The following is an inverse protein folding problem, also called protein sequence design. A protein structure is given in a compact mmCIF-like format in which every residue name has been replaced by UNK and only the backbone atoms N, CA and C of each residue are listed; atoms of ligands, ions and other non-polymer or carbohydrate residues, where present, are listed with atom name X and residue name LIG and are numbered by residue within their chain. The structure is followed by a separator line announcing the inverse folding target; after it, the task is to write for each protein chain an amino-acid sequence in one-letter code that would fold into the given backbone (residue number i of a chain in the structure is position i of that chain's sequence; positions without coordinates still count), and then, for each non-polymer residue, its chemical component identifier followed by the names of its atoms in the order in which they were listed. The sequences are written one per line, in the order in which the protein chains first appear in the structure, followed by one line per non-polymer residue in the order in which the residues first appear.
data_IF_016438621225
#
_entry.id   IF_016438621225
#
_cell.length_a   1.000
_cell.length_b   1.000
_cell.length_c   1.000
_cell.angle_alpha   90.00
_cell.angle_beta   90.00
_cell.angle_gamma   90.00
#
_symmetry.space_group_name_H-M   'P 1'
#
loop_
_entity.id
_entity.type
_entity.pdbx_description
1 polymer ?
#
# COMPACT_ATOMS: atom_id res chain seq x y z
N UNK A 1 7.88 12.95 0.98
CA UNK A 1 6.92 12.23 1.00
C UNK A 1 7.37 11.09 0.04
N UNK A 2 6.96 9.35 1.06
CA UNK A 2 7.07 8.73 -0.05
C UNK A 2 6.02 8.33 -0.86
N UNK A 3 6.78 8.49 -2.22
CA UNK A 3 5.51 8.62 -3.17
C UNK A 3 4.40 7.42 -3.00
N UNK A 4 4.47 6.34 -2.45
CA UNK A 4 3.55 4.79 -2.22
C UNK A 4 2.74 5.14 -1.44
N UNK A 5 2.64 6.46 0.11
CA UNK A 5 1.68 7.15 0.84
C UNK A 5 0.68 7.90 -0.02
N UNK A 6 1.24 8.81 -1.04
CA UNK A 6 0.78 9.92 -1.42
C UNK A 6 -0.23 8.89 -2.42
N UNK A 7 0.02 7.89 -3.09
CA UNK A 7 -0.30 7.31 -4.17
C UNK A 7 -1.77 6.15 -3.01
N UNK A 8 -1.32 6.06 -2.19
CA UNK A 8 -2.41 4.67 -1.50
C UNK A 8 -3.64 5.98 -1.22
N UNK A 9 -3.36 7.36 -0.81
CA UNK A 9 -3.92 8.29 0.07
C UNK A 9 -5.51 8.43 -1.81
N UNK A 10 -5.19 8.32 -2.67
CA UNK A 10 -5.64 8.11 -4.40
C UNK A 10 -6.50 7.10 -4.55
N UNK A 11 -5.81 6.28 -4.33
CA UNK A 11 -5.88 5.09 -4.95
C UNK A 11 -7.29 3.77 -4.01
N UNK A 12 -8.54 3.74 -4.84
CA UNK A 12 -9.30 3.04 -3.91
C UNK A 12 -9.12 1.84 -3.25
N UNK A 13 -10.09 1.68 -2.37
CA UNK A 13 -9.58 -0.09 -2.06
C UNK A 13 -10.18 -1.21 -3.49
N UNK A 14 -9.07 -2.01 -3.66
CA UNK A 14 -9.08 -2.68 -4.41
C UNK A 14 -8.85 -2.69 -5.75
N UNK A 15 -7.84 -1.11 -5.87
CA UNK A 15 -7.37 -0.96 -6.81
C UNK A 15 -5.72 -1.48 -6.93
N UNK A 16 -5.36 -0.79 -8.56
CA UNK A 16 -4.14 -1.72 -8.48
C UNK A 16 -3.30 -0.92 -8.47
N UNK A 17 -2.01 -0.91 -8.06
CA UNK A 17 -0.91 0.08 -8.31
C UNK A 17 0.60 -0.59 -9.09
N UNK A 18 0.86 -0.01 -10.25
CA UNK A 18 1.50 -0.37 -10.87
C UNK A 18 2.82 0.54 -11.17
N UNK A 19 3.77 -0.42 -10.87
CA UNK A 19 5.35 0.23 -11.41
C UNK A 19 6.15 -0.07 -12.30
N UNK A 20 6.46 1.13 -13.12
CA UNK A 20 7.21 0.18 -14.38
C UNK A 20 8.23 1.58 -14.43
N UNK A 21 9.75 0.87 -14.60
CA UNK A 21 10.85 1.48 -14.84
C UNK A 21 12.14 1.14 -15.77
N UNK A 22 12.78 1.72 -16.19
CA UNK A 22 14.39 1.41 -16.48
C UNK A 22 15.46 0.76 -15.36
N UNK A 23 15.69 -0.15 -15.74
CA UNK A 23 15.81 -1.49 -15.74
C UNK A 23 15.55 -1.59 -14.33
N UNK A 24 13.88 -1.73 -14.10
CA UNK A 24 14.10 -2.82 -12.52
C UNK A 24 14.29 -3.88 -12.79
N UNK A 25 15.20 -5.00 -12.83
CA UNK A 25 16.19 -5.59 -11.96
C UNK A 25 16.36 -5.52 -10.51
N UNK A 26 15.58 -5.03 -10.22
CA UNK A 26 15.48 -4.99 -8.56
C UNK A 26 16.28 -5.59 -7.17
N UNK A 27 16.35 -7.27 -8.13
CA UNK A 27 17.73 -7.98 -7.53
C UNK A 27 18.55 -7.59 -7.20
N UNK A 28 19.23 -6.43 -8.09
CA UNK A 28 20.53 -5.66 -7.99
C UNK A 28 20.31 -4.68 -7.17
N UNK A 29 19.51 -4.30 -6.75
CA UNK A 29 19.27 -2.83 -5.92
C UNK A 29 18.45 -3.05 -4.64
N UNK A 30 18.84 -3.85 -4.02
CA UNK A 30 18.08 -4.99 -2.77
C UNK A 30 17.21 -3.94 -1.70
N UNK A 31 18.16 -2.78 -1.48
CA UNK A 31 17.39 -1.96 -0.63
C UNK A 31 16.11 -0.88 -1.24
N UNK A 32 16.23 -0.05 -2.49
CA UNK A 32 15.30 0.35 -2.92
C UNK A 32 14.08 -0.66 -2.73
N UNK A 33 13.98 -1.85 -3.60
CA UNK A 33 13.35 -3.22 -3.49
C UNK A 33 12.48 -3.62 -1.82
N UNK A 34 13.49 -3.55 -0.98
CA UNK A 34 13.11 -4.12 0.34
C UNK A 34 12.40 -3.14 1.19
N UNK A 35 12.72 -1.61 0.91
CA UNK A 35 12.04 -0.42 1.85
C UNK A 35 10.60 -0.39 0.67
N UNK A 36 10.74 -0.92 -0.85
CA UNK A 36 9.18 -0.49 -1.11
C UNK A 36 8.14 -1.93 -0.80
N UNK A 37 9.03 -2.85 -0.84
CA UNK A 37 8.20 -4.28 -0.48
C UNK A 37 7.95 -4.02 1.65
N UNK A 38 8.85 -3.34 1.87
CA UNK A 38 8.32 -2.96 3.28
C UNK A 38 6.88 -1.84 3.75
N UNK A 39 6.87 -0.86 2.96
CA UNK A 39 6.24 0.32 2.98
C UNK A 39 4.68 -0.44 2.43
N UNK A 40 5.03 -1.23 1.07
CA UNK A 40 3.60 -2.09 0.45
C UNK A 40 2.94 -2.90 1.64
N UNK A 41 4.00 -3.61 2.26
CA UNK A 41 3.58 -4.68 3.52
C UNK A 41 2.90 -3.95 4.87
N UNK A 42 3.78 -2.62 4.88
CA UNK A 42 2.63 -2.37 6.19
C UNK A 42 1.45 -1.52 5.44
N UNK A 43 0.99 -1.35 4.27
CA UNK A 43 -0.31 -1.13 3.74
C UNK A 43 -0.98 -2.17 2.94
N UNK A 44 -0.64 -3.47 3.03
CA UNK A 44 -1.15 -4.62 3.07
C UNK A 44 -1.37 -4.84 1.74
N UNK A 45 -0.99 -3.86 0.58
CA UNK A 45 -0.77 -4.33 -0.23
C UNK A 45 -0.06 -5.71 -0.76
N UNK A 46 -1.22 -6.65 -1.54
CA UNK A 46 -0.78 -7.86 -1.66
C UNK A 46 0.21 -7.82 -3.35
N UNK A 47 0.92 -8.19 -3.51
CA UNK A 47 2.13 -8.18 -4.70
C UNK A 47 1.58 -9.31 -5.51
N UNK A 48 1.11 -9.21 -6.37
CA UNK A 48 0.13 -9.75 -7.99
C UNK A 48 1.50 -10.32 -8.65
N UNK A 49 2.07 -9.24 -9.37
CA UNK A 49 3.32 -9.78 -10.83
C UNK A 49 4.26 -9.09 -10.21
N UNK A 50 5.38 -9.78 -10.45
CA UNK A 50 6.52 -9.06 -11.05
C UNK A 50 6.87 -9.10 -12.40
N UNK A 51 6.92 -8.63 -13.37
CA UNK A 51 7.89 -9.68 -14.82
C UNK A 51 8.03 -7.98 -15.38
N UNK A 52 9.37 -8.41 -15.94
CA UNK A 52 10.52 -7.75 -16.20
C UNK A 52 10.83 -6.53 -15.25
N UNK A 53 10.51 -5.26 -16.31
CA UNK A 53 10.55 -3.93 -15.58
C UNK A 53 9.61 -3.67 -14.68
N UNK A 54 8.29 -4.46 -14.42
CA UNK A 54 7.02 -4.17 -13.53
C UNK A 54 6.83 -5.17 -12.49
N UNK A 55 5.87 -4.42 -11.42
CA UNK A 55 5.19 -4.77 -10.31
C UNK A 55 3.99 -4.23 -10.27
N UNK A 56 3.20 -5.54 -9.99
CA UNK A 56 1.93 -4.84 -9.80
C UNK A 56 1.62 -5.33 -8.30
N UNK A 57 1.30 -4.53 -7.54
CA UNK A 57 0.17 -4.71 -6.38
C UNK A 57 -1.19 -4.26 -6.34
N UNK A 58 -2.01 -5.03 -5.17
CA UNK A 58 -3.17 -4.97 -5.33
C UNK A 58 -3.71 -4.17 -3.71
N UNK A 59 -4.53 -3.29 -3.87
CA UNK A 59 -4.60 -2.70 -2.15
C UNK A 59 -5.51 -3.25 -1.83
N UNK A 60 -5.62 -3.57 -0.42
CA UNK A 60 -6.95 -4.09 0.22
C UNK A 60 -8.67 -3.65 0.02
N UNK A 61 -9.18 -4.36 0.22
CA UNK A 61 -10.35 -4.25 0.07
C UNK A 61 -11.47 -3.40 1.29
N UNK A 62 -10.75 -4.16 2.45
CA UNK A 62 -11.02 -3.80 4.03
C UNK A 62 -9.93 -2.70 4.51
N UNK A 63 -10.14 -2.86 6.17
CA UNK A 63 -9.59 -2.00 6.99
C UNK A 63 -8.25 -2.73 7.77
N UNK A 64 -8.28 -4.07 6.91
CA UNK A 64 -7.59 -5.16 7.30
C UNK A 64 -5.77 -5.24 8.12
N UNK A 65 -5.11 -4.05 7.86
CA UNK A 65 -4.25 -3.77 8.45
C UNK A 65 -3.46 -2.51 8.79
N UNK A 66 -3.98 -1.65 9.48
CA UNK A 66 -3.38 -0.61 10.29
C UNK A 66 -2.59 -1.02 11.18
N UNK A 67 -0.99 -0.78 11.21
CA UNK A 67 -0.84 -1.51 12.23
C UNK A 67 -0.89 -0.54 13.29
N UNK A 68 -1.47 -1.24 14.08
CA UNK A 68 -1.79 -0.37 15.62
C UNK A 68 -1.49 1.55 15.45
N UNK A 69 -2.40 2.44 15.28
CA UNK A 69 -2.44 3.93 15.32
C UNK A 69 -1.50 4.49 16.28
N UNK A 70 -0.27 3.76 16.42
CA UNK A 70 0.76 4.81 17.42
C UNK A 70 2.00 5.47 16.33
N UNK A 71 2.07 4.68 15.37
CA UNK A 71 3.65 5.06 14.44
C UNK A 71 3.32 6.38 13.29
N UNK A 72 2.07 6.18 12.76
CA UNK A 72 1.69 7.36 11.96
C UNK A 72 0.58 8.28 12.47
N UNK A 73 0.29 8.39 13.49
CA UNK A 73 -1.01 9.22 14.05
C UNK A 73 -2.88 9.00 13.29
N UNK A 74 -2.84 7.97 12.43
CA UNK A 74 -3.84 8.21 12.06
C UNK A 74 -5.17 7.60 12.77
N UNK A 75 -6.24 8.26 12.70
CA UNK A 75 -7.51 8.27 13.85
C UNK A 75 -8.21 7.29 12.88
N UNK A 76 -8.24 5.91 13.11
CA UNK A 76 -9.65 4.84 12.04
C UNK A 76 -10.95 5.78 12.65
N UNK A 77 -11.30 6.48 11.93
CA UNK A 77 -12.65 6.36 11.83
C UNK A 77 -13.67 4.97 12.50
N UNK A 78 -13.71 5.04 13.69
CA UNK A 78 -14.52 4.04 14.28
C UNK A 78 -15.49 3.96 13.71
N UNK A 79 -16.25 2.26 12.76
CA UNK A 79 -17.69 2.58 12.31
C UNK A 79 -18.97 2.51 13.46
N UNK A 80 -18.57 3.37 14.58
CA UNK A 80 -19.45 3.72 15.80
C UNK A 80 -19.81 4.81 15.53
N UNK A 81 -19.91 5.33 14.22
CA UNK A 81 -20.41 6.70 13.66
C UNK A 81 -21.38 6.89 12.82
N UNK A 82 -21.96 5.63 12.61
CA UNK A 82 -23.33 5.26 11.89
C UNK A 82 -24.60 5.96 12.25
N UNK A 83 -25.27 7.35 12.21
CA UNK A 83 -26.01 7.93 12.99
C UNK A 83 -27.39 7.59 11.97
N UNK A 84 -27.55 6.04 11.38
CA UNK A 84 -28.65 5.85 10.94
C UNK A 84 -29.31 4.71 11.39
N UNK A 85 -29.95 4.64 12.08
CA UNK A 85 -30.83 4.23 12.98
C UNK A 85 -30.98 4.35 14.00
N UNK A 86 -31.60 5.45 15.02
CA UNK A 86 -33.06 5.36 15.27
C UNK A 86 -33.22 7.26 16.06
#
# INVERSE_FOLDING_TARGET
GTYFVEVDRLLRPGGYLVISGPPVQWAKQDKEWADLQAVARALCYELIVVEGNTAIWKKPVGDSCLPNQNEFGLDLCSEAANPSYA
#
